data_IF_317561594420
#
_entry.id   IF_317561594420
#
_cell.length_a   1.000
_cell.length_b   1.000
_cell.length_c   1.000
_cell.angle_alpha   90.00
_cell.angle_beta   90.00
_cell.angle_gamma   90.00
#
_symmetry.space_group_name_H-M   'P 1'
#
loop_
_entity.id
_entity.type
_entity.pdbx_description
1 polymer ?
#
# COMPACT_ATOMS: atom_id res chain seq x y z
N UNK A 1 1.68 25.40 33.18
CA UNK A 1 2.50 23.96 32.14
C UNK A 1 1.16 22.89 32.10
N UNK A 2 -0.08 23.21 30.89
CA UNK A 2 -0.87 22.45 30.79
C UNK A 2 -1.24 22.11 28.81
N UNK A 3 0.01 22.76 27.88
CA UNK A 3 0.02 22.35 27.01
C UNK A 3 1.13 21.38 26.38
N UNK A 4 1.51 20.16 26.35
CA UNK A 4 2.14 19.37 26.02
C UNK A 4 1.51 17.70 25.83
N UNK A 5 0.35 17.77 25.99
CA UNK A 5 -0.61 16.30 26.05
C UNK A 5 -1.12 16.11 24.85
N UNK A 6 -2.08 17.05 24.44
CA UNK A 6 -2.73 17.06 23.06
C UNK A 6 -2.14 16.18 21.96
N UNK A 7 -0.62 16.49 21.85
CA UNK A 7 0.03 16.71 20.31
C UNK A 7 0.32 15.43 19.91
N UNK A 8 0.62 14.20 20.80
CA UNK A 8 1.13 12.83 20.75
C UNK A 8 0.45 11.59 19.75
N UNK A 9 -0.96 11.51 20.33
CA UNK A 9 -1.64 10.98 19.87
C UNK A 9 -2.22 11.20 18.27
N UNK A 10 -2.06 12.41 17.67
CA UNK A 10 -2.95 12.91 15.87
C UNK A 10 -1.74 12.43 14.99
N UNK A 11 -0.46 12.46 15.02
CA UNK A 11 0.64 11.60 14.37
C UNK A 11 0.45 10.09 14.19
N UNK A 12 0.21 9.68 15.51
CA UNK A 12 0.62 7.85 15.32
C UNK A 12 -0.77 7.42 14.94
N UNK A 13 -1.81 8.02 15.07
CA UNK A 13 -3.03 7.56 14.31
C UNK A 13 -3.30 8.01 13.09
N UNK A 14 -2.96 8.91 12.61
CA UNK A 14 -2.84 9.28 10.88
C UNK A 14 -1.76 8.30 10.14
N UNK A 15 -0.66 8.09 10.76
CA UNK A 15 0.50 7.70 10.46
C UNK A 15 -0.52 5.96 10.36
N UNK A 16 -1.36 5.16 11.11
CA UNK A 16 -1.94 4.40 11.00
C UNK A 16 -3.25 3.82 9.86
N UNK A 17 -3.83 5.05 9.67
CA UNK A 17 -4.87 4.92 8.79
C UNK A 17 -4.56 5.42 7.81
N UNK A 18 -3.47 6.33 7.35
CA UNK A 18 -2.32 6.14 6.41
C UNK A 18 -2.19 4.71 5.99
N UNK A 19 -1.28 3.67 6.66
CA UNK A 19 -0.77 2.58 6.04
C UNK A 19 -2.10 1.67 5.84
N UNK A 20 -3.21 1.72 6.46
CA UNK A 20 -4.15 0.69 6.55
C UNK A 20 -5.21 1.09 5.19
N UNK A 21 -5.46 2.63 4.94
CA UNK A 21 -5.52 2.85 3.49
C UNK A 21 -5.05 2.26 2.44
N UNK A 22 -3.41 2.10 2.41
CA UNK A 22 -2.71 2.51 1.46
C UNK A 22 -2.70 0.86 1.29
N UNK A 23 -2.63 -0.24 2.20
CA UNK A 23 -2.82 -1.77 1.91
C UNK A 23 -4.08 -1.54 1.08
N UNK A 24 -5.46 -1.73 1.86
CA UNK A 24 -6.66 -1.30 1.34
C UNK A 24 -6.53 -1.46 -0.19
N UNK A 25 -6.24 -0.42 -0.83
CA UNK A 25 -6.02 0.13 -2.17
C UNK A 25 -5.03 -0.91 -2.90
N UNK A 26 -3.93 -1.03 -2.42
CA UNK A 26 -3.12 -2.30 -3.04
C UNK A 26 -4.25 -3.45 -3.31
N UNK A 27 -4.60 -4.01 -1.88
CA UNK A 27 -5.59 -5.16 -1.88
C UNK A 27 -6.28 -5.26 -2.82
N UNK A 28 -7.03 -4.13 -2.92
CA UNK A 28 -8.59 -3.96 -4.07
C UNK A 28 -7.92 -3.84 -5.45
N UNK A 29 -6.70 -3.00 -5.49
CA UNK A 29 -5.95 -2.91 -7.12
C UNK A 29 -5.38 -4.59 -7.58
N UNK A 30 -4.70 -5.55 -6.24
CA UNK A 30 -4.82 -6.32 -7.10
C UNK A 30 -5.52 -7.86 -6.99
N UNK A 31 -6.98 -7.48 -6.37
CA UNK A 31 -7.99 -8.51 -6.19
C UNK A 31 -8.19 -8.34 -7.43
N UNK A 32 -9.03 -6.97 -8.30
CA UNK A 32 -9.71 -6.23 -9.27
C UNK A 32 -8.90 -6.97 -10.44
N UNK A 33 -7.41 -7.22 -10.50
CA UNK A 33 -6.33 -7.55 -11.50
C UNK A 33 -6.41 -9.12 -11.64
N UNK A 34 -6.87 -9.63 -10.63
CA UNK A 34 -6.23 -11.08 -10.45
C UNK A 34 -7.92 -11.82 -10.62
N UNK A 35 -8.77 -11.28 -10.61
CA UNK A 35 -10.01 -11.82 -11.42
C UNK A 35 -10.22 -11.60 -13.24
N UNK A 36 -9.16 -10.64 -13.88
CA UNK A 36 -9.44 -10.33 -15.11
C UNK A 36 -7.83 -11.17 -15.21
N UNK A 37 -6.93 -11.80 -14.86
CA UNK A 37 -5.71 -12.54 -15.53
C UNK A 37 -6.24 -14.00 -15.81
N UNK A 38 -5.72 -14.35 -16.76
CA UNK A 38 -5.96 -14.83 -17.64
C UNK A 38 -4.50 -16.07 -17.34
N UNK A 39 -4.82 -17.09 -16.59
CA UNK A 39 -3.61 -17.77 -16.03
C UNK A 39 -2.78 -18.99 -17.05
N UNK A 40 -3.74 -18.97 -18.23
CA UNK A 40 -3.31 -19.61 -19.67
C UNK A 40 -2.72 -18.69 -20.44
N UNK A 41 -2.87 -17.51 -20.03
CA UNK A 41 -1.77 -16.39 -20.95
C UNK A 41 -0.71 -16.02 -20.35
N UNK A 42 0.27 -16.49 -20.23
CA UNK A 42 1.97 -15.87 -19.76
C UNK A 42 1.89 -14.37 -20.16
N UNK A 43 1.90 -13.61 -20.67
CA UNK A 43 1.84 -12.31 -21.20
C UNK A 43 0.86 -11.72 -19.91
N UNK A 44 -0.21 -12.18 -19.61
CA UNK A 44 -1.48 -11.29 -18.46
C UNK A 44 -0.93 -11.62 -17.34
N UNK A 45 -0.43 -12.61 -16.85
CA UNK A 45 0.56 -13.29 -15.66
C UNK A 45 1.44 -12.45 -15.57
N UNK A 46 2.26 -12.28 -16.54
CA UNK A 46 3.73 -11.30 -16.53
C UNK A 46 3.56 -9.91 -16.08
N UNK A 47 2.44 -9.05 -17.18
CA UNK A 47 1.58 -8.12 -16.89
C UNK A 47 1.21 -8.03 -15.44
N UNK A 48 0.63 -8.88 -15.20
CA UNK A 48 0.06 -9.12 -13.61
C UNK A 48 1.34 -8.87 -12.59
N UNK A 49 2.33 -9.41 -13.04
CA UNK A 49 3.68 -9.37 -11.65
C UNK A 49 4.34 -8.62 -12.03
N UNK A 50 4.28 -7.38 -13.47
CA UNK A 50 4.89 -6.16 -13.23
C UNK A 50 4.07 -5.33 -12.61
N UNK A 51 3.26 -5.39 -12.52
CA UNK A 51 1.93 -4.28 -11.37
C UNK A 51 2.33 -4.72 -10.28
N UNK A 52 2.19 -6.37 -9.71
CA UNK A 52 3.14 -6.26 -8.41
C UNK A 52 4.39 -6.16 -7.56
N UNK A 53 5.35 -6.14 -8.73
CA UNK A 53 6.82 -5.72 -8.70
C UNK A 53 6.72 -3.96 -8.21
N UNK A 54 6.07 -2.94 -9.17
CA UNK A 54 6.19 -2.22 -9.17
C UNK A 54 5.28 -1.45 -7.89
N UNK A 55 4.00 -2.04 -7.77
CA UNK A 55 3.66 -1.89 -5.99
C UNK A 55 4.56 -1.68 -5.29
N UNK A 56 5.20 -3.23 -5.01
CA UNK A 56 6.55 -3.72 -3.98
C UNK A 56 7.24 -2.38 -3.78
N UNK A 57 7.93 -1.70 -5.40
CA UNK A 57 8.76 -1.08 -5.15
C UNK A 57 8.89 0.23 -4.60
N UNK A 58 7.04 0.81 -4.74
CA UNK A 58 6.48 1.81 -4.22
C UNK A 58 6.42 1.84 -2.60
N UNK A 59 6.23 0.70 -2.44
CA UNK A 59 5.91 0.37 -1.03
C UNK A 59 7.34 0.82 0.00
N UNK A 60 8.36 -0.02 -0.64
CA UNK A 60 10.12 0.41 -0.01
C UNK A 60 10.24 1.74 -0.47
N UNK A 61 10.00 2.51 -1.07
CA UNK A 61 10.42 3.67 -1.21
C UNK A 61 9.33 4.29 -0.21
N UNK A 62 8.26 3.59 0.46
CA UNK A 62 7.36 4.71 1.04
C UNK A 62 8.16 4.64 2.99
N UNK A 63 8.83 3.50 2.86
CA UNK A 63 9.86 2.93 4.26
C UNK A 63 10.70 4.04 4.80
N UNK A 64 11.06 4.55 4.15
CA UNK A 64 12.44 5.77 4.73
C UNK A 64 11.55 7.08 5.09
N UNK A 65 10.26 7.06 4.59
CA UNK A 65 9.58 8.39 4.49
C UNK A 65 8.38 8.16 6.00
N UNK A 66 8.43 6.94 6.18
CA UNK A 66 7.86 6.76 7.54
C UNK A 66 8.54 5.99 8.93
N UNK A 67 9.72 6.02 8.74
CA UNK A 67 10.98 6.18 9.47
C UNK A 67 11.21 7.25 10.13
#
# INVERSE_FOLDING_TARGET
>A
VTSAVAGAFLPSLLNKIVIVLGHSVIASLIFSRARSVDLSNTASVESFYMLLWMLLCAEYILIPFFR
#
